data_IF_684718025778
#
_entry.id   IF_684718025778
#
_cell.length_a   1.000
_cell.length_b   1.000
_cell.length_c   1.000
_cell.angle_alpha   90.00
_cell.angle_beta   90.00
_cell.angle_gamma   90.00
#
_symmetry.space_group_name_H-M   'P 1'
#
loop_
_entity.id
_entity.type
_entity.pdbx_description
1 polymer ?
#
# COMPACT_ATOMS: atom_id res chain seq x y z
N UNK A 1 29.53 58.07 13.78
CA UNK A 1 27.98 58.25 13.87
C UNK A 1 27.56 56.45 13.59
N UNK A 2 27.47 56.01 14.76
CA UNK A 2 26.78 54.32 14.33
C UNK A 2 26.27 53.99 13.50
N UNK A 3 26.36 53.08 13.03
CA UNK A 3 25.57 51.71 12.38
C UNK A 3 25.77 50.49 13.39
N UNK A 4 25.24 50.12 14.19
CA UNK A 4 25.98 48.99 14.92
C UNK A 4 24.39 47.98 14.28
N UNK A 5 25.22 46.87 14.36
CA UNK A 5 24.67 45.68 14.01
C UNK A 5 24.80 44.09 14.07
N UNK A 6 25.16 43.69 15.07
CA UNK A 6 25.47 42.44 15.82
C UNK A 6 24.94 41.06 14.85
N UNK A 7 26.01 40.02 15.07
CA UNK A 7 25.53 38.54 15.53
C UNK A 7 25.07 37.30 14.23
N UNK A 8 26.20 36.61 14.28
CA UNK A 8 25.43 35.36 14.07
C UNK A 8 25.06 34.67 13.14
N UNK A 9 26.22 34.61 11.76
CA UNK A 9 26.14 33.60 10.59
C UNK A 9 26.44 32.04 11.66
N UNK A 10 26.09 31.11 12.49
CA UNK A 10 26.74 29.93 12.81
C UNK A 10 27.38 29.31 11.21
N UNK A 11 28.69 28.78 11.13
CA UNK A 11 29.07 27.81 10.68
C UNK A 11 28.88 26.34 10.93
N UNK A 12 28.37 25.91 9.49
CA UNK A 12 27.87 24.43 9.76
C UNK A 12 29.12 23.44 9.72
N UNK A 13 30.38 23.57 10.43
CA UNK A 13 32.01 22.87 10.88
C UNK A 13 30.77 21.69 11.20
N UNK A 14 30.17 20.30 10.62
CA UNK A 14 30.21 18.91 10.98
C UNK A 14 30.22 17.84 10.10
N UNK A 15 31.82 17.61 9.51
CA UNK A 15 31.69 16.34 8.26
C UNK A 15 31.45 15.18 8.92
N UNK A 16 30.27 15.00 9.25
CA UNK A 16 30.17 13.55 9.33
C UNK A 16 30.64 12.40 8.33
N UNK A 17 31.72 11.75 8.59
CA UNK A 17 31.69 10.40 7.61
C UNK A 17 31.25 9.35 7.59
N UNK A 18 30.42 9.53 6.72
CA UNK A 18 29.10 8.41 6.42
C UNK A 18 30.21 6.92 6.15
N UNK A 19 30.49 5.98 7.22
CA UNK A 19 30.61 5.23 6.87
C UNK A 19 29.92 3.29 6.79
N UNK A 20 29.95 3.73 5.64
CA UNK A 20 29.33 2.23 4.95
C UNK A 20 29.11 0.86 5.81
N UNK A 21 28.18 0.42 6.35
CA UNK A 21 28.25 -0.93 7.26
C UNK A 21 28.63 -2.12 6.69
N UNK A 22 29.16 -2.72 7.37
CA UNK A 22 29.94 -4.08 6.67
C UNK A 22 28.38 -5.28 6.22
N UNK A 23 28.83 -5.75 4.85
CA UNK A 23 28.35 -6.48 4.34
C UNK A 23 27.34 -7.92 5.44
N UNK A 24 26.47 -8.19 5.92
CA UNK A 24 26.06 -9.06 6.59
C UNK A 24 26.67 -10.42 6.13
N UNK A 25 26.90 -11.17 7.08
CA UNK A 25 27.23 -12.61 7.10
C UNK A 25 26.24 -13.62 6.19
N UNK A 26 26.98 -14.22 4.96
CA UNK A 26 26.35 -15.36 4.00
C UNK A 26 25.26 -15.95 4.88
N UNK A 27 24.28 -15.46 4.12
CA UNK A 27 22.65 -16.78 4.44
C UNK A 27 22.88 -17.83 4.31
N UNK A 28 22.39 -18.54 5.03
CA UNK A 28 22.89 -20.42 5.26
C UNK A 28 21.88 -21.10 3.64
N UNK A 29 22.39 -21.66 2.85
CA UNK A 29 21.67 -22.08 1.82
C UNK A 29 20.59 -22.61 2.23
N UNK A 30 19.14 -22.43 1.53
CA UNK A 30 18.31 -23.14 1.61
C UNK A 30 18.48 -24.20 0.57
N UNK A 31 18.56 -25.51 1.72
CA UNK A 31 18.41 -26.80 0.58
C UNK A 31 17.28 -27.41 -0.24
N UNK A 32 17.38 -27.26 -1.52
CA UNK A 32 16.61 -27.50 -2.34
C UNK A 32 15.45 -29.05 -1.38
N UNK A 33 14.58 -28.78 -1.27
CA UNK A 33 13.51 -30.26 -0.79
C UNK A 33 13.73 -31.58 -1.67
N UNK A 34 13.89 -32.58 -1.49
CA UNK A 34 14.41 -33.36 -1.96
C UNK A 34 12.88 -34.06 -2.34
N UNK A 35 12.87 -34.15 -3.56
CA UNK A 35 11.56 -34.56 -4.07
C UNK A 35 11.47 -35.88 -4.66
N UNK A 36 11.40 -36.96 -3.18
CA UNK A 36 11.71 -38.69 -4.02
C UNK A 36 10.21 -38.87 -4.83
N UNK A 37 11.11 -39.65 -5.91
CA UNK A 37 10.23 -40.06 -7.16
C UNK A 37 9.61 -41.72 -6.59
N UNK A 38 8.99 -42.16 -6.06
CA UNK A 38 8.60 -43.34 -6.44
C UNK A 38 8.40 -44.39 -7.21
N UNK A 39 9.69 -44.99 -7.29
CA UNK A 39 9.71 -45.87 -8.19
C UNK A 39 9.76 -47.66 -7.45
N UNK A 40 9.19 -48.04 -8.12
CA UNK A 40 8.89 -49.78 -7.47
C UNK A 40 10.28 -50.66 -7.87
N UNK A 41 10.46 -51.20 -6.64
CA UNK A 41 11.37 -52.53 -6.23
C UNK A 41 11.70 -52.94 -5.67
N UNK A 42 11.90 -54.45 -5.03
CA UNK A 42 11.47 -55.00 -3.79
C UNK A 42 12.90 -55.73 -3.62
N UNK A 43 12.85 -56.12 -2.07
CA UNK A 43 13.56 -57.32 -1.44
C UNK A 43 14.00 -56.88 0.23
N UNK A 44 14.12 -57.55 1.19
CA UNK A 44 14.97 -58.42 2.32
C UNK A 44 15.04 -57.06 3.20
N UNK A 45 14.24 -57.77 4.58
CA UNK A 45 14.49 -57.81 5.89
C UNK A 45 15.52 -58.47 6.41
N UNK A 46 16.20 -58.35 7.96
CA UNK A 46 15.58 -58.02 9.20
C UNK A 46 16.37 -57.81 10.38
N UNK A 47 15.49 -57.58 11.54
CA UNK A 47 15.39 -57.65 12.92
C UNK A 47 15.90 -55.96 13.27
N UNK A 48 14.82 -55.55 14.51
CA UNK A 48 14.37 -56.06 15.51
C UNK A 48 13.00 -55.48 16.03
N UNK A 49 12.21 -55.81 16.47
CA UNK A 49 10.92 -55.63 17.73
C UNK A 49 11.16 -54.78 19.01
N UNK A 50 10.24 -54.42 19.80
CA UNK A 50 8.93 -54.55 19.88
C UNK A 50 8.49 -53.16 20.70
N UNK A 51 6.53 -53.25 20.77
CA UNK A 51 5.54 -52.45 21.36
C UNK A 51 5.37 -50.76 20.80
N UNK A 52 4.23 -50.09 20.66
CA UNK A 52 2.97 -50.45 21.10
C UNK A 52 1.76 -50.37 20.17
N UNK A 53 1.19 -51.42 19.75
CA UNK A 53 -0.27 -51.09 19.26
C UNK A 53 -1.34 -50.60 19.46
N UNK A 54 -1.89 -49.43 18.99
CA UNK A 54 -3.54 -49.00 18.88
C UNK A 54 -3.71 -48.50 17.80
N UNK A 55 -4.61 -49.30 16.78
CA UNK A 55 -4.70 -48.85 16.05
C UNK A 55 -5.62 -47.84 15.84
N UNK A 56 -5.83 -46.38 15.49
CA UNK A 56 -6.39 -45.68 14.76
C UNK A 56 -6.91 -46.08 13.44
N UNK A 57 -7.84 -46.93 13.01
CA UNK A 57 -8.23 -46.73 11.96
C UNK A 57 -8.74 -45.86 11.00
N UNK A 58 -7.60 -45.13 10.30
CA UNK A 58 -8.63 -43.75 9.24
C UNK A 58 -9.23 -44.24 8.03
N UNK A 59 -10.79 -44.67 8.89
CA UNK A 59 -11.63 -45.49 7.79
C UNK A 59 -11.59 -43.51 6.47
N UNK A 60 -11.11 -43.80 5.32
CA UNK A 60 -11.76 -42.95 4.56
C UNK A 60 -12.81 -42.59 4.57
N UNK A 61 -13.57 -41.61 5.45
CA UNK A 61 -14.90 -41.53 4.42
C UNK A 61 -14.44 -39.95 3.69
N UNK A 62 -14.58 -40.83 2.61
CA UNK A 62 -15.18 -40.16 1.38
C UNK A 62 -16.23 -39.28 1.61
N UNK A 63 -16.74 -37.94 2.43
CA UNK A 63 -17.48 -37.47 2.31
C UNK A 63 -17.02 -36.22 1.65
N UNK A 64 -17.80 -36.27 0.34
CA UNK A 64 -17.69 -34.93 -0.33
C UNK A 64 -18.12 -33.79 0.98
N UNK A 65 -17.26 -33.11 0.74
CA UNK A 65 -17.67 -31.74 1.44
C UNK A 65 -18.03 -30.79 0.75
N UNK A 66 -19.22 -30.95 0.58
CA UNK A 66 -20.04 -29.82 -0.31
C UNK A 66 -19.94 -28.22 0.47
N UNK A 67 -19.02 -27.84 0.06
CA UNK A 67 -18.75 -26.29 0.37
C UNK A 67 -20.07 -25.96 -0.11
N UNK A 68 -21.29 -25.73 0.24
CA UNK A 68 -21.89 -24.81 0.06
C UNK A 68 -21.04 -23.69 1.26
N UNK A 69 -19.96 -23.09 0.95
CA UNK A 69 -19.20 -21.72 1.06
C UNK A 69 -20.47 -20.85 0.48
N UNK A 70 -21.62 -20.33 0.61
CA UNK A 70 -22.35 -19.23 0.29
C UNK A 70 -21.25 -17.89 0.19
N UNK A 71 -20.54 -17.94 -1.26
CA UNK A 71 -19.75 -16.92 -1.11
C UNK A 71 -20.74 -15.79 -1.61
N UNK A 72 -21.28 -15.22 -0.41
CA UNK A 72 -21.51 -13.77 -0.40
C UNK A 72 -20.83 -12.67 -1.33
N UNK A 73 -20.77 -13.08 -2.44
CA UNK A 73 -20.14 -11.83 -3.28
C UNK A 73 -20.62 -10.85 -2.61
N UNK A 74 -20.56 -10.07 -1.70
CA UNK A 74 -20.98 -8.43 -1.41
C UNK A 74 -20.76 -8.03 -3.26
N UNK A 75 -21.83 -7.61 -3.46
CA UNK A 75 -21.49 -6.80 -4.88
C UNK A 75 -20.76 -5.73 -5.06
N UNK A 76 -19.75 -5.99 -6.23
CA UNK A 76 -19.10 -4.71 -6.53
C UNK A 76 -19.74 -3.39 -6.35
N UNK A 77 -21.35 -3.68 -6.28
CA UNK A 77 -22.23 -2.56 -5.90
C UNK A 77 -22.23 -1.75 -4.60
N UNK A 78 -21.34 -2.01 -3.71
CA UNK A 78 -21.36 -1.42 -2.30
C UNK A 78 -20.01 -0.05 -2.66
N UNK A 79 -18.95 -0.17 -3.31
CA UNK A 79 -18.08 0.60 -3.53
C UNK A 79 -18.61 1.61 -4.63
N UNK A 80 -19.21 1.26 -5.73
CA UNK A 80 -20.34 1.91 -6.55
C UNK A 80 -21.22 3.03 -5.79
N UNK A 81 -21.82 2.23 -4.51
CA UNK A 81 -22.54 2.64 -4.24
C UNK A 81 -22.15 3.70 -3.00
N UNK A 82 -21.47 3.89 -2.54
CA UNK A 82 -20.56 4.80 -1.81
C UNK A 82 -20.41 6.02 -2.32
N UNK A 83 -19.87 5.78 -3.38
CA UNK A 83 -19.72 6.76 -4.74
C UNK A 83 -20.66 7.60 -5.05
N UNK A 84 -21.62 7.21 -5.10
CA UNK A 84 -23.22 7.66 -5.64
C UNK A 84 -23.39 8.19 -4.16
N UNK A 85 -23.26 7.64 -3.60
CA UNK A 85 -24.19 8.78 -2.48
C UNK A 85 -22.82 9.48 -1.49
N UNK A 86 -21.77 9.66 -1.85
CA UNK A 86 -20.69 10.56 -1.27
C UNK A 86 -20.88 12.17 -1.52
N UNK A 87 -20.94 13.11 -0.38
CA UNK A 87 -21.24 14.44 -0.72
C UNK A 87 -20.69 15.00 0.24
N UNK A 88 -20.32 16.30 -0.33
CA UNK A 88 -18.90 17.44 0.21
C UNK A 88 -18.96 18.29 -0.47
N UNK A 89 -17.95 19.56 0.57
CA UNK A 89 -18.66 20.94 -0.41
C UNK A 89 -17.68 21.03 -1.38
N UNK A 90 -16.79 20.22 -1.95
CA UNK A 90 -15.79 20.67 -3.44
C UNK A 90 -16.69 19.70 -4.52
N UNK A 91 -17.31 18.75 -4.39
CA UNK A 91 -17.81 17.68 -5.18
C UNK A 91 -20.04 18.16 -4.83
N UNK A 92 -19.83 18.89 -5.82
CA UNK A 92 -21.55 19.15 -6.39
C UNK A 92 -22.57 17.34 -6.53
N UNK A 93 -23.47 17.21 -6.06
CA UNK A 93 -24.41 16.01 -5.79
C UNK A 93 -24.52 15.42 -7.71
N UNK A 94 -24.64 16.25 -8.52
CA UNK A 94 -24.81 16.17 -9.91
C UNK A 94 -23.28 16.24 -10.75
N UNK A 95 -21.84 16.04 -10.31
CA UNK A 95 -20.97 16.59 -10.77
C UNK A 95 -20.83 16.06 -11.79
N UNK A 96 -20.12 16.53 -13.04
CA UNK A 96 -19.50 16.05 -14.22
C UNK A 96 -18.11 15.41 -13.80
N UNK A 97 -17.89 14.10 -14.36
CA UNK A 97 -16.38 13.31 -14.29
C UNK A 97 -15.54 14.79 -14.96
N UNK A 98 -14.36 14.73 -13.99
CA UNK A 98 -13.61 15.84 -14.26
C UNK A 98 -13.74 17.34 -14.23
N UNK A 99 -15.14 17.52 -13.35
CA UNK A 99 -15.69 18.99 -13.26
C UNK A 99 -14.63 20.22 -13.09
N UNK A 100 -14.15 21.19 -13.75
CA UNK A 100 -13.11 22.39 -13.61
C UNK A 100 -13.22 22.61 -12.22
N UNK A 101 -14.43 22.78 -11.88
CA UNK A 101 -14.76 23.79 -10.38
C UNK A 101 -13.99 22.80 -9.40
N UNK A 102 -14.30 21.73 -9.60
CA UNK A 102 -14.03 20.81 -8.19
C UNK A 102 -12.67 20.71 -8.30
N UNK A 103 -11.92 20.16 -9.44
CA UNK A 103 -10.76 20.25 -9.45
C UNK A 103 -9.65 21.36 -8.91
N UNK A 104 -10.02 22.77 -9.83
CA UNK A 104 -9.30 24.30 -9.37
C UNK A 104 -9.15 23.98 -7.73
N UNK A 105 -10.79 23.79 -7.32
CA UNK A 105 -10.64 23.89 -5.93
C UNK A 105 -9.46 23.15 -4.62
N UNK A 106 -9.79 21.39 -5.74
CA UNK A 106 -8.67 20.96 -5.05
C UNK A 106 -7.35 20.86 -5.26
N UNK A 107 -6.94 21.43 -6.60
CA UNK A 107 -5.48 21.91 -6.53
C UNK A 107 -4.88 23.24 -5.44
N UNK A 108 -6.15 23.85 -5.75
CA UNK A 108 -5.91 25.02 -4.21
C UNK A 108 -5.87 24.57 -2.94
N UNK A 109 -6.44 23.76 -2.42
CA UNK A 109 -6.49 23.17 -1.70
C UNK A 109 -4.70 22.62 -0.80
N UNK A 110 -4.42 21.77 -2.19
CA UNK A 110 -3.10 20.73 -2.21
C UNK A 110 -2.31 21.59 -2.21
N UNK A 111 -2.43 22.91 -2.80
CA UNK A 111 -1.11 24.36 -2.99
C UNK A 111 -1.15 25.06 -1.88
N UNK A 112 -2.14 25.33 -1.19
CA UNK A 112 -2.02 25.99 -0.31
C UNK A 112 -2.01 24.69 1.45
N UNK A 113 -1.69 23.82 1.55
CA UNK A 113 -2.00 22.62 2.63
C UNK A 113 -0.47 22.52 3.03
N UNK A 114 0.37 22.23 4.16
CA UNK A 114 1.32 21.89 4.42
C UNK A 114 1.41 20.48 3.94
N UNK A 115 2.44 19.80 3.47
CA UNK A 115 2.83 18.65 2.82
C UNK A 115 2.67 17.43 4.38
N UNK A 116 2.79 17.51 5.26
CA UNK A 116 3.26 16.99 6.52
C UNK A 116 1.88 16.30 6.70
N UNK A 117 0.70 17.99 6.79
CA UNK A 117 -0.71 17.01 6.65
C UNK A 117 -1.91 16.87 6.29
N UNK A 118 -1.24 16.59 5.05
CA UNK A 118 -1.38 16.08 3.69
C UNK A 118 -0.96 14.31 4.27
N UNK A 119 0.33 14.32 3.76
CA UNK A 119 0.47 12.87 4.10
C UNK A 119 -0.35 12.25 5.58
N UNK A 120 -0.75 13.09 7.11
CA UNK A 120 -1.53 12.71 7.71
C UNK A 120 -2.79 12.16 7.62
N UNK A 121 -3.10 12.89 6.24
CA UNK A 121 -4.76 12.79 5.82
C UNK A 121 -4.62 11.72 4.91
N UNK A 122 -3.56 11.35 4.53
CA UNK A 122 -3.75 10.32 3.56
C UNK A 122 -3.26 8.96 4.55
N UNK A 123 -2.63 9.32 5.60
CA UNK A 123 -2.54 8.13 6.08
C UNK A 123 -3.44 7.67 6.75
N UNK A 124 -4.32 8.57 7.67
CA UNK A 124 -5.53 8.40 7.84
C UNK A 124 -6.48 7.78 7.63
N UNK A 125 -6.66 8.11 6.12
CA UNK A 125 -7.87 7.11 5.21
C UNK A 125 -7.24 5.71 4.84
N UNK A 126 -5.76 6.08 4.86
CA UNK A 126 -5.12 4.61 4.49
C UNK A 126 -5.77 3.52 5.48
N UNK A 127 -5.26 4.11 6.56
CA UNK A 127 -5.42 3.52 8.01
C UNK A 127 -6.67 2.93 8.27
N UNK A 128 -7.89 3.26 7.77
CA UNK A 128 -9.39 3.39 7.51
C UNK A 128 -10.00 2.40 6.44
N UNK A 129 -9.47 2.46 5.53
CA UNK A 129 -9.22 1.53 4.46
C UNK A 129 -9.04 0.22 4.92
N UNK A 130 -7.75 0.14 4.93
CA UNK A 130 -7.22 -1.13 5.70
C UNK A 130 -7.79 -1.70 6.99
N UNK A 131 -8.37 -1.28 7.82
CA UNK A 131 -9.26 -2.07 8.33
C UNK A 131 -7.80 -2.15 9.69
N UNK A 132 -7.21 -1.62 9.80
CA UNK A 132 -5.66 -1.78 10.89
C UNK A 132 -6.22 -1.92 12.16
N UNK A 133 -7.46 -1.13 12.85
CA UNK A 133 -7.68 -1.41 13.88
C UNK A 133 -8.88 -2.42 14.32
N UNK A 134 -9.19 -3.17 13.49
CA UNK A 134 -10.16 -4.24 13.25
C UNK A 134 -9.33 -5.46 12.71
N UNK A 135 -8.29 -5.86 12.72
CA UNK A 135 -7.58 -6.62 12.07
C UNK A 135 -7.54 -7.44 10.44
N UNK A 136 -7.71 -5.81 9.76
CA UNK A 136 -7.47 -5.92 8.33
C UNK A 136 -6.37 -6.62 8.12
N UNK A 137 -5.39 -6.65 8.27
CA UNK A 137 -4.28 -7.22 7.40
C UNK A 137 -4.19 -8.82 7.61
N UNK A 138 -4.56 -9.46 8.69
CA UNK A 138 -5.23 -10.70 8.76
C UNK A 138 -6.37 -10.91 7.80
N UNK A 139 -7.20 -10.60 8.22
CA UNK A 139 -8.35 -10.84 6.90
C UNK A 139 -7.67 -10.55 5.51
N UNK A 140 -6.88 -9.93 5.25
CA UNK A 140 -6.54 -9.78 3.74
C UNK A 140 -6.12 -10.93 3.26
N UNK A 141 -4.82 -11.65 3.86
CA UNK A 141 -4.74 -13.15 3.70
C UNK A 141 -5.62 -14.44 3.67
N UNK A 142 -6.95 -13.86 4.24
CA UNK A 142 -8.28 -15.34 4.57
C UNK A 142 -9.39 -14.85 3.18
N UNK A 143 -9.60 -15.92 2.90
CA UNK A 143 -10.72 -16.13 1.38
C UNK A 143 -12.07 -14.99 2.24
N UNK A 144 -11.85 -14.63 3.40
CA UNK A 144 -12.79 -13.81 4.05
C UNK A 144 -12.67 -12.35 3.06
N UNK A 145 -11.13 -11.65 3.14
CA UNK A 145 -10.85 -10.54 2.93
C UNK A 145 -11.14 -10.20 1.64
N UNK A 146 -11.99 -10.72 0.93
CA UNK A 146 -12.11 -10.78 -0.97
C UNK A 146 -12.73 -9.44 -1.20
N UNK A 147 -13.26 -8.65 -0.44
CA UNK A 147 -13.70 -7.41 -0.94
C UNK A 147 -12.99 -6.54 -0.12
N UNK A 148 -12.34 -6.75 0.89
CA UNK A 148 -11.40 -5.91 1.69
C UNK A 148 -9.83 -5.69 0.51
N UNK A 149 -9.27 -6.93 -0.19
CA UNK A 149 -8.52 -6.79 -0.91
C UNK A 149 -8.77 -5.85 -2.30
N UNK A 150 -10.04 -5.69 -3.18
CA UNK A 150 -10.44 -5.22 -3.91
C UNK A 150 -10.76 -3.77 -3.70
N UNK A 151 -10.98 -3.33 -2.18
CA UNK A 151 -11.07 -2.15 -1.77
C UNK A 151 -10.03 -1.38 -1.53
N UNK A 152 -8.69 -1.83 -0.85
CA UNK A 152 -7.30 -1.68 -0.94
C UNK A 152 -6.80 -1.33 -2.23
N UNK A 153 -7.15 -2.49 -3.32
CA UNK A 153 -6.46 -2.33 -4.70
C UNK A 153 -7.60 -0.86 -5.49
N UNK A 154 -8.57 -0.73 -5.10
CA UNK A 154 -9.31 0.32 -5.71
C UNK A 154 -8.70 1.35 -5.30
N UNK A 155 -8.48 1.73 -3.95
CA UNK A 155 -7.59 2.77 -3.06
C UNK A 155 -6.74 3.13 -3.70
N UNK A 156 -5.06 2.12 -4.29
CA UNK A 156 -4.09 2.21 -4.58
C UNK A 156 -4.58 3.03 -6.11
N UNK A 157 -5.23 2.22 -6.84
CA UNK A 157 -5.23 3.16 -8.33
C UNK A 157 -5.73 4.38 -8.27
N UNK A 158 -6.87 4.74 -7.18
CA UNK A 158 -7.87 5.72 -7.49
C UNK A 158 -6.38 7.02 -6.79
N UNK A 159 -5.68 6.60 -5.71
CA UNK A 159 -4.97 7.38 -5.42
C UNK A 159 -3.60 7.48 -6.62
N UNK A 160 -3.41 6.70 -7.22
CA UNK A 160 -2.12 7.03 -8.60
C UNK A 160 -2.72 7.68 -9.73
N UNK A 161 -3.82 7.35 -9.74
CA UNK A 161 -4.59 8.04 -10.86
C UNK A 161 -4.47 9.62 -10.51
N UNK A 162 -5.12 9.98 -9.29
CA UNK A 162 -5.20 11.20 -8.50
C UNK A 162 -4.09 12.16 -8.64
N UNK A 163 -3.13 11.59 -8.41
CA UNK A 163 -1.48 11.98 -8.36
C UNK A 163 -1.10 12.09 -10.10
N UNK A 164 -1.46 11.31 -11.01
CA UNK A 164 -1.24 11.47 -12.45
C UNK A 164 -1.92 12.73 -12.86
N UNK A 165 -3.50 12.57 -12.86
CA UNK A 165 -4.32 13.47 -12.80
C UNK A 165 -4.22 14.81 -12.71
N UNK A 166 -3.80 15.34 -11.14
CA UNK A 166 -3.55 16.29 -10.88
C UNK A 166 -2.22 17.33 -11.51
N UNK A 167 -1.07 16.50 -11.92
CA UNK A 167 -0.32 16.82 -12.55
C UNK A 167 -0.64 17.45 -13.49
N UNK A 168 -0.78 16.20 -14.49
CA UNK A 168 -1.18 16.60 -16.08
C UNK A 168 -2.42 17.51 -16.13
N UNK A 169 -3.59 17.88 -15.56
CA UNK A 169 -4.45 18.85 -15.19
C UNK A 169 -3.09 20.44 -15.46
N UNK A 170 -2.14 20.88 -14.59
CA UNK A 170 -1.53 21.75 -14.46
C UNK A 170 -0.52 22.15 -16.02
N UNK A 171 -1.10 21.15 -17.60
CA UNK A 171 0.35 21.69 -18.32
C UNK A 171 -0.74 22.77 -18.95
N UNK A 172 -1.28 23.49 -18.64
CA UNK A 172 -1.68 25.28 -18.91
C UNK A 172 -0.73 25.98 -18.51
N UNK A 173 -0.26 25.61 -17.27
CA UNK A 173 0.51 26.55 -16.70
C UNK A 173 1.88 25.81 -16.15
N UNK A 174 2.54 25.67 -16.47
CA UNK A 174 4.42 24.95 -16.35
C UNK A 174 5.00 25.44 -14.81
N UNK A 175 4.24 26.61 -13.98
CA UNK A 175 4.73 26.93 -12.89
C UNK A 175 3.71 25.87 -11.87
N UNK A 176 2.52 25.98 -12.27
CA UNK A 176 1.73 25.08 -11.36
C UNK A 176 2.32 23.88 -11.18
N UNK A 177 2.59 23.25 -12.00
CA UNK A 177 2.92 21.84 -12.62
C UNK A 177 4.44 21.82 -11.52
N UNK A 178 5.12 22.51 -11.63
CA UNK A 178 6.48 22.53 -10.68
C UNK A 178 5.97 22.40 -9.44
N UNK A 179 5.03 23.65 -8.99
CA UNK A 179 4.80 23.64 -7.48
C UNK A 179 4.03 22.42 -6.91
N UNK A 180 3.01 21.82 -8.10
CA UNK A 180 2.03 20.64 -7.48
C UNK A 180 2.96 19.40 -7.24
N UNK A 181 3.92 19.22 -8.53
CA UNK A 181 5.04 17.94 -8.21
C UNK A 181 6.15 18.13 -6.88
N UNK A 182 6.25 19.35 -6.79
CA UNK A 182 7.18 19.47 -5.52
C UNK A 182 6.68 19.19 -4.40
N UNK A 183 5.00 19.78 -4.18
CA UNK A 183 4.30 19.29 -2.74
C UNK A 183 4.38 17.92 -2.90
N UNK A 184 3.80 17.08 -3.97
CA UNK A 184 3.83 15.47 -3.78
C UNK A 184 5.42 15.24 -4.07
N UNK A 185 6.14 15.57 -4.07
CA UNK A 185 7.38 14.92 -3.41
C UNK A 185 7.71 14.74 -1.71
N UNK A 186 7.56 16.19 -1.37
CA UNK A 186 7.57 16.33 0.10
C UNK A 186 6.63 15.40 0.80
N UNK A 187 5.27 15.51 0.60
CA UNK A 187 4.11 14.20 0.82
C UNK A 187 4.75 13.07 0.78
N UNK A 188 5.42 12.64 -0.23
CA UNK A 188 6.34 11.28 -0.48
C UNK A 188 7.41 11.37 0.35
N UNK A 189 8.03 12.18 0.98
CA UNK A 189 8.81 12.16 2.03
C UNK A 189 8.51 12.06 3.22
N UNK A 190 7.23 12.50 3.54
CA UNK A 190 6.25 12.28 4.99
C UNK A 190 5.88 11.24 4.74
N UNK A 191 5.52 11.11 4.05
CA UNK A 191 4.71 9.74 4.13
C UNK A 191 5.92 8.06 4.39
N UNK A 192 6.64 8.16 4.01
CA UNK A 192 8.14 7.33 3.74
C UNK A 192 9.37 7.02 5.38
N UNK A 193 8.87 8.23 5.60
CA UNK A 193 10.02 8.98 6.52
C UNK A 193 9.25 9.30 7.92
N UNK A 194 8.37 10.03 7.92
CA UNK A 194 7.72 10.47 9.43
C UNK A 194 6.37 9.13 9.64
N UNK A 195 5.63 9.11 9.07
CA UNK A 195 4.58 8.33 9.23
C UNK A 195 4.49 6.84 8.44
N UNK A 196 5.26 6.24 8.03
CA UNK A 196 5.75 5.15 7.50
C UNK A 196 4.71 4.48 7.00
N UNK A 197 3.90 4.98 6.34
CA UNK A 197 2.93 4.76 5.07
C UNK A 197 3.18 4.37 4.12
N UNK A 198 3.78 3.10 3.70
CA UNK A 198 5.09 2.69 2.07
C UNK A 198 3.37 2.76 1.29
N UNK A 199 2.18 2.20 1.71
CA UNK A 199 0.67 2.04 0.76
C UNK A 199 0.70 3.22 0.34
N UNK A 200 0.54 4.38 0.67
CA UNK A 200 0.53 5.42 0.31
C UNK A 200 2.16 6.00 -0.31
N UNK A 201 2.83 5.82 -0.15
CA UNK A 201 4.17 6.25 -0.63
C UNK A 201 4.42 5.75 -1.91
N UNK A 202 3.96 4.55 -2.45
CA UNK A 202 4.03 3.40 -3.33
C UNK A 202 3.26 4.23 -4.31
N UNK A 203 2.04 4.67 -3.99
CA UNK A 203 0.38 5.15 -4.55
C UNK A 203 1.15 6.20 -5.75
N UNK A 204 1.53 7.41 -4.66
CA UNK A 204 2.36 8.28 -5.21
C UNK A 204 3.23 8.01 -6.61
N UNK A 205 4.03 7.39 -6.11
CA UNK A 205 5.43 7.11 -7.00
C UNK A 205 4.80 6.33 -8.20
N UNK A 206 3.62 5.76 -8.33
CA UNK A 206 3.21 4.94 -9.22
C UNK A 206 2.44 6.33 -9.93
N UNK A 207 1.86 6.93 -9.48
CA UNK A 207 1.21 8.30 -9.94
C UNK A 207 2.25 8.87 -11.08
N UNK A 208 3.10 8.92 -10.46
CA UNK A 208 4.28 9.84 -10.95
C UNK A 208 4.62 9.14 -12.33
N UNK A 209 4.93 7.59 -12.43
CA UNK A 209 5.46 7.05 -13.52
C UNK A 209 4.02 6.82 -14.68
N UNK A 210 2.90 7.00 -14.28
CA UNK A 210 1.77 7.13 -15.25
C UNK A 210 1.70 8.72 -15.94
N UNK A 211 2.45 9.47 -15.33
CA UNK A 211 2.30 10.86 -16.17
C UNK A 211 3.43 10.81 -16.86
N UNK A 212 4.49 10.07 -16.56
CA UNK A 212 5.89 10.35 -17.85
C UNK A 212 5.36 9.37 -19.05
N UNK A 213 4.51 8.55 -19.09
CA UNK A 213 3.83 7.09 -20.23
C UNK A 213 2.46 7.95 -21.10
N UNK A 214 2.11 9.40 -20.71
CA UNK A 214 1.51 9.88 -21.84
C UNK A 214 2.19 11.34 -22.65
#
# INVERSE_FOLDING_TARGET
MNSENDDNLYPLKQTASFRIPPKPSRVPSFRKPVIRHSEVGRTSSPKSNPRNTSNLRFEGRNSPIAEKHAVSDIPSDLLNQQALTYTSNILQPNNKPLDASAMAASKKLLLHTDPFKIAKHITYHDYKVCQINTKGLERMFFPVGRNLRKQIIERYQCMAFWVAITVLSGGSDIDEMVDILNVYIQVANELVHSLGNVFGFSALMHGFVLTTAC
#
